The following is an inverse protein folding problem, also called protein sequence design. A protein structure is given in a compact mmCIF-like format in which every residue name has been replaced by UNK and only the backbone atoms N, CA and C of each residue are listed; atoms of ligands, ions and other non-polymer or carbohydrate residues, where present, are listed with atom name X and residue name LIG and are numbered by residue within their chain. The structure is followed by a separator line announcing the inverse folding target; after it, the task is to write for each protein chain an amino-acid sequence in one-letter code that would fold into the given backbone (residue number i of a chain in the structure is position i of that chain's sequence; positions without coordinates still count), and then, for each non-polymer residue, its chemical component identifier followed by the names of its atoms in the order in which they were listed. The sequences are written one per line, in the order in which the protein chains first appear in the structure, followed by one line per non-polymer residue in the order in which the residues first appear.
data_IF_693684978530
#
_entry.id   IF_693684978530
#
_cell.length_a   1.000
_cell.length_b   1.000
_cell.length_c   1.000
_cell.angle_alpha   90.00
_cell.angle_beta   90.00
_cell.angle_gamma   90.00
#
_symmetry.space_group_name_H-M   'P 1'
#
loop_
_entity.id
_entity.type
_entity.pdbx_description
1 polymer ?
#
# COMPACT_ATOMS: atom_id res chain seq x y z
N UNK A 1 19.01 2.28 3.68
CA UNK A 1 18.31 2.66 5.44
C UNK A 1 17.87 3.99 4.89
N UNK A 2 16.66 4.17 4.85
CA UNK A 2 15.30 5.53 4.28
C UNK A 2 15.65 6.09 5.23
N UNK A 3 15.97 7.78 4.70
CA UNK A 3 16.54 8.84 5.75
C UNK A 3 15.06 9.35 6.95
N UNK A 4 15.31 9.92 7.84
CA UNK A 4 14.35 10.37 8.66
C UNK A 4 12.90 11.40 7.68
N UNK A 5 13.39 12.00 6.83
CA UNK A 5 13.20 12.32 5.54
C UNK A 5 11.41 11.69 5.58
N UNK A 6 11.80 10.45 4.94
CA UNK A 6 10.65 9.89 4.17
C UNK A 6 9.69 9.10 5.50
N UNK A 7 10.16 8.82 5.86
CA UNK A 7 9.41 8.12 7.13
C UNK A 7 8.01 9.34 7.48
N UNK A 8 8.03 10.75 7.73
CA UNK A 8 7.20 11.92 7.50
C UNK A 8 6.22 12.01 6.52
N UNK A 9 7.21 11.63 5.38
CA UNK A 9 6.07 11.92 4.17
C UNK A 9 4.88 10.42 3.88
N UNK A 10 5.49 9.34 4.68
CA UNK A 10 4.79 7.86 5.07
C UNK A 10 3.76 8.72 5.74
N UNK A 11 4.27 8.96 6.85
CA UNK A 11 2.67 9.14 7.77
C UNK A 11 2.06 10.24 7.48
N UNK A 12 2.34 11.32 6.62
CA UNK A 12 1.59 12.09 6.35
C UNK A 12 0.46 11.56 5.30
N UNK A 13 1.19 10.40 4.63
CA UNK A 13 0.18 9.92 3.33
C UNK A 13 -0.71 8.77 4.26
N UNK A 14 -0.58 8.82 5.41
CA UNK A 14 -1.55 7.95 6.10
C UNK A 14 -2.55 9.25 7.15
N UNK A 15 -2.40 9.87 6.69
CA UNK A 15 -3.03 10.83 7.53
C UNK A 15 -4.60 10.79 7.40
N UNK A 16 -5.34 11.22 8.03
CA UNK A 16 -7.02 11.31 8.20
C UNK A 16 -7.37 12.06 6.41
N UNK A 17 -8.23 11.55 5.74
CA UNK A 17 -8.12 12.54 4.52
C UNK A 17 -7.80 12.33 3.38
N UNK A 18 -6.31 11.30 3.40
CA UNK A 18 -5.99 11.08 2.34
C UNK A 18 -6.24 9.68 1.96
N UNK A 19 -6.15 9.36 0.53
CA UNK A 19 -6.73 8.11 -0.19
C UNK A 19 -6.26 7.11 0.23
N UNK A 20 -4.88 6.73 0.69
CA UNK A 20 -4.19 5.85 1.47
C UNK A 20 -5.12 5.36 2.65
N UNK A 21 -5.58 6.59 3.85
CA UNK A 21 -5.73 6.19 5.05
C UNK A 21 -7.12 5.77 4.89
N UNK A 22 -8.13 6.14 3.74
CA UNK A 22 -8.95 5.57 3.64
C UNK A 22 -9.61 4.64 2.78
N UNK A 23 -8.24 3.90 1.99
CA UNK A 23 -8.12 2.54 1.74
C UNK A 23 -8.39 1.67 2.95
N UNK A 24 -7.40 2.15 3.76
CA UNK A 24 -6.77 1.24 4.91
C UNK A 24 -8.29 1.08 5.77
N UNK A 25 -8.63 2.22 6.07
CA UNK A 25 -10.27 2.31 6.76
C UNK A 25 -10.99 1.29 5.84
N UNK A 26 -11.11 1.18 4.72
CA UNK A 26 -11.84 0.29 4.16
C UNK A 26 -11.46 -1.78 4.41
N UNK A 27 -9.96 -1.62 3.99
CA UNK A 27 -9.09 -3.05 4.27
C UNK A 27 -10.08 -3.11 5.86
N UNK A 28 -9.66 -2.40 7.43
CA UNK A 28 -10.37 -2.54 8.05
C UNK A 28 -11.81 -3.10 8.47
N UNK A 29 -12.47 -2.39 7.79
CA UNK A 29 -14.25 -2.22 7.61
C UNK A 29 -14.56 -3.63 7.32
N UNK A 30 -13.53 -4.17 6.12
CA UNK A 30 -13.84 -5.37 5.55
C UNK A 30 -13.21 -6.50 6.34
N UNK A 31 -13.25 -6.44 7.82
CA UNK A 31 -12.38 -6.80 8.08
C UNK A 31 -11.06 -8.40 7.89
N UNK A 32 -10.33 -7.56 6.62
CA UNK A 32 -9.05 -8.54 5.95
C UNK A 32 -8.29 -7.66 6.73
N UNK A 33 -6.80 -8.15 6.39
CA UNK A 33 -5.13 -7.91 6.52
C UNK A 33 -5.06 -7.49 5.28
N UNK A 34 -4.05 -6.33 5.10
CA UNK A 34 -2.80 -6.47 4.31
C UNK A 34 -1.06 -6.18 4.59
N UNK A 35 -0.65 -6.70 3.83
CA UNK A 35 0.80 -5.99 3.80
C UNK A 35 1.43 -5.22 2.52
N UNK A 36 1.57 -3.72 2.55
CA UNK A 36 1.76 -3.02 2.04
C UNK A 36 2.96 -2.42 1.78
N UNK A 37 3.56 -2.00 0.91
CA UNK A 37 4.96 -1.69 0.40
C UNK A 37 4.82 -0.37 -0.06
N UNK A 38 5.68 0.44 0.51
CA UNK A 38 5.29 1.92 0.28
C UNK A 38 6.98 2.31 0.07
N UNK A 39 6.52 2.75 -1.64
CA UNK A 39 8.05 2.73 -2.17
C UNK A 39 8.37 1.79 -3.07
N UNK A 40 9.41 1.62 -4.22
CA UNK A 40 9.60 0.54 -5.50
C UNK A 40 11.15 1.31 -5.57
N UNK A 41 11.60 -0.18 -5.59
CA UNK A 41 13.31 0.45 -5.99
C UNK A 41 13.51 -1.84 -6.13
N UNK A 42 14.98 -1.66 -6.95
CA UNK A 42 15.90 -2.89 -7.22
C UNK A 42 15.37 -3.77 -6.47
N UNK A 43 15.84 -3.35 -4.85
CA UNK A 43 15.87 -4.08 -3.66
C UNK A 43 14.64 -5.15 -3.35
N UNK A 44 13.69 -3.89 -3.29
CA UNK A 44 11.64 -4.70 -3.40
C UNK A 44 11.45 -5.52 -4.74
N UNK A 45 11.92 -4.93 -5.88
CA UNK A 45 11.96 -5.97 -6.80
C UNK A 45 12.61 -7.15 -6.30
N UNK A 46 13.58 -7.23 -6.21
CA UNK A 46 14.57 -8.71 -6.09
C UNK A 46 13.62 -9.31 -5.46
N UNK A 47 13.46 -9.21 -4.02
CA UNK A 47 12.51 -9.58 -3.18
C UNK A 47 11.30 -9.84 -3.21
N UNK A 48 10.52 -9.53 -4.45
CA UNK A 48 8.83 -9.58 -4.69
C UNK A 48 8.70 -10.68 -5.86
N UNK A 49 8.18 -11.91 -5.82
CA UNK A 49 7.39 -13.39 -6.22
C UNK A 49 6.33 -13.29 -6.85
N UNK A 50 6.49 -13.77 -7.65
CA UNK A 50 4.60 -13.47 -8.37
C UNK A 50 3.89 -12.04 -8.31
N UNK A 51 2.74 -12.49 -8.26
CA UNK A 51 2.12 -11.50 -9.03
C UNK A 51 1.68 -10.72 -9.97
N UNK A 52 1.12 -9.93 -10.37
CA UNK A 52 1.51 -8.73 -11.52
C UNK A 52 1.45 -7.53 -11.45
N UNK A 53 1.85 -6.78 -12.26
CA UNK A 53 2.00 -5.35 -12.32
C UNK A 53 0.56 -4.74 -12.52
N UNK A 54 0.06 -3.46 -11.95
CA UNK A 54 -0.82 -2.88 -11.69
C UNK A 54 -0.76 -1.33 -12.08
N UNK A 55 -0.46 -1.49 -13.48
CA UNK A 55 -0.41 0.28 -14.09
C UNK A 55 -1.52 1.25 -14.16
N UNK A 56 -2.02 1.69 -12.96
CA UNK A 56 -3.59 2.05 -13.13
C UNK A 56 -3.17 3.37 -11.84
N UNK A 57 -4.26 4.64 -11.94
CA UNK A 57 -3.58 5.34 -10.63
C UNK A 57 -4.43 4.81 -9.84
N UNK A 58 -3.70 5.36 -8.36
CA UNK A 58 -4.28 5.10 -7.37
C UNK A 58 -5.66 5.16 -6.72
N UNK A 59 -6.55 4.10 -6.12
CA UNK A 59 -7.68 4.31 -5.86
C UNK A 59 -7.94 3.41 -4.31
N UNK A 60 -9.00 4.60 -3.63
CA UNK A 60 -9.02 3.85 -2.55
C UNK A 60 -9.47 2.44 -2.61
N UNK A 61 -10.89 2.45 -3.11
CA UNK A 61 -11.39 1.33 -3.57
C UNK A 61 -10.79 0.02 -4.20
N UNK A 62 -9.43 0.47 -4.95
CA UNK A 62 -8.97 -0.68 -5.92
C UNK A 62 -7.86 -0.68 -4.79
N UNK A 63 -7.23 -0.33 -3.72
CA UNK A 63 -6.13 -0.99 -3.17
C UNK A 63 -7.30 -2.18 -1.92
N UNK A 64 -8.62 -1.77 -1.28
CA UNK A 64 -9.32 -2.58 -0.90
C UNK A 64 -9.74 -3.83 -1.47
N UNK A 65 -10.00 -3.32 -3.38
CA UNK A 65 -10.06 -4.85 -3.59
C UNK A 65 -8.89 -5.81 -3.59
N UNK A 66 -8.04 -5.31 -4.02
CA UNK A 66 -6.40 -5.71 -4.22
C UNK A 66 -6.37 -6.37 -2.59
N UNK A 67 -6.65 -5.99 -1.57
CA UNK A 67 -6.71 -6.29 -0.13
C UNK A 67 -7.40 -7.95 0.34
N UNK A 68 -8.05 -8.27 -0.70
CA UNK A 68 -8.75 -9.46 -0.83
C UNK A 68 -8.08 -10.60 -1.01
N UNK A 69 -6.88 -10.21 -2.06
CA UNK A 69 -6.33 -11.53 -2.13
C UNK A 69 -4.64 -11.88 -1.19
N UNK A 70 -4.30 -12.35 -1.52
CA UNK A 70 -3.15 -13.29 -1.07
C UNK A 70 -1.73 -12.42 -0.94
N UNK A 71 -0.75 -12.35 0.04
CA UNK A 71 0.29 -11.77 -0.57
C UNK A 71 0.39 -10.12 0.14
N UNK A 72 1.30 -9.20 -0.90
CA UNK A 72 1.47 -7.93 -0.61
C UNK A 72 1.07 -7.36 -1.98
N UNK A 73 1.00 -5.95 -1.45
CA UNK A 73 0.50 -4.73 -2.77
C UNK A 73 1.49 -3.69 -2.01
#
# INVERSE_FOLDING_TARGET
MAAPSDLRATLASLAPGTALREGLERILRGRTGALIVVGHDRQIDALSTGGFALDVPFTATGLRELAKMDGAI
#
